data_IF_090719026219
#
_entry.id   IF_090719026219
#
_cell.length_a   1.000
_cell.length_b   1.000
_cell.length_c   1.000
_cell.angle_alpha   90.00
_cell.angle_beta   90.00
_cell.angle_gamma   90.00
#
_symmetry.space_group_name_H-M   'P 1'
#
loop_
_entity.id
_entity.type
_entity.pdbx_description
1 polymer ?
#
# COMPACT_ATOMS: atom_id res chain seq x y z
N UNK A 1 5.68 10.19 19.56
CA UNK A 1 5.53 11.02 20.53
C UNK A 1 4.12 10.52 21.46
N UNK A 2 4.43 9.63 21.93
CA UNK A 2 3.11 9.93 23.30
C UNK A 2 3.25 10.40 24.61
N UNK A 3 3.83 11.21 24.96
CA UNK A 3 3.64 12.34 25.72
C UNK A 3 5.52 12.15 26.58
N UNK A 4 5.95 10.70 26.11
CA UNK A 4 7.18 10.68 27.40
C UNK A 4 8.52 9.76 26.40
N UNK A 5 7.89 9.30 25.26
CA UNK A 5 9.18 8.24 24.64
C UNK A 5 8.44 8.45 23.12
N UNK A 6 9.46 8.69 21.94
CA UNK A 6 9.21 7.81 20.81
C UNK A 6 8.78 6.52 20.69
N UNK A 7 7.41 6.50 20.14
CA UNK A 7 6.73 4.90 20.60
C UNK A 7 7.00 4.93 18.94
N UNK A 8 6.93 3.58 18.03
CA UNK A 8 6.21 2.98 16.63
C UNK A 8 5.02 3.44 16.95
N UNK A 9 4.73 4.13 15.86
CA UNK A 9 3.23 3.94 15.12
C UNK A 9 3.41 3.80 13.46
N UNK A 10 2.25 3.25 12.81
CA UNK A 10 1.62 3.14 11.70
C UNK A 10 0.92 4.39 11.31
N UNK A 11 1.19 4.65 10.29
CA UNK A 11 0.65 5.83 9.35
C UNK A 11 -0.53 5.48 9.11
N UNK A 12 -1.26 4.26 9.07
CA UNK A 12 -2.63 3.85 9.72
C UNK A 12 -3.41 4.04 10.99
N UNK A 13 -2.70 3.94 11.73
CA UNK A 13 -2.96 4.64 13.17
C UNK A 13 -2.78 6.18 13.55
N UNK A 14 -2.62 6.86 12.40
CA UNK A 14 -2.66 8.19 12.24
C UNK A 14 -3.49 8.76 11.15
N UNK A 15 -4.37 7.79 10.86
CA UNK A 15 -5.99 7.55 9.82
C UNK A 15 -5.29 8.17 8.34
N UNK A 16 -3.86 7.81 7.85
CA UNK A 16 -3.71 8.04 6.81
C UNK A 16 -4.17 7.53 5.82
N UNK A 17 -4.76 7.38 4.78
CA UNK A 17 -5.35 6.49 3.97
C UNK A 17 -4.58 6.78 2.28
N UNK A 18 -3.95 5.68 1.91
CA UNK A 18 -3.23 5.71 0.49
C UNK A 18 -4.17 6.14 -0.71
N UNK A 19 -4.65 6.54 -1.54
CA UNK A 19 -5.19 6.78 -2.80
C UNK A 19 -4.28 6.31 -4.20
N UNK A 20 -4.70 5.59 -4.76
CA UNK A 20 -3.47 4.39 -5.91
C UNK A 20 -3.73 5.42 -6.88
N UNK A 21 -4.90 6.44 -6.85
CA UNK A 21 -4.82 6.94 -8.38
C UNK A 21 -5.63 8.46 -8.08
N UNK A 22 -5.65 9.07 -8.92
CA UNK A 22 -6.09 10.34 -9.31
C UNK A 22 -5.38 11.31 -7.69
N UNK A 23 -3.83 11.05 -7.97
CA UNK A 23 -3.03 11.82 -7.53
C UNK A 23 -3.06 12.26 -6.11
N UNK A 24 -3.63 11.02 -5.24
CA UNK A 24 -3.86 10.89 -3.83
C UNK A 24 -5.44 11.51 -3.82
N UNK A 25 -5.51 11.61 -4.41
CA UNK A 25 -7.50 12.12 -3.96
C UNK A 25 -8.35 11.11 -4.08
N UNK A 26 -9.19 10.58 -3.28
CA UNK A 26 -10.42 9.90 -3.07
C UNK A 26 -11.14 9.55 -4.97
N UNK A 27 -11.08 8.15 -5.23
CA UNK A 27 -11.50 7.96 -6.39
C UNK A 27 -13.18 8.52 -6.64
N UNK A 28 -13.40 9.05 -7.42
CA UNK A 28 -14.75 9.68 -7.20
C UNK A 28 -15.93 8.61 -7.50
N UNK A 29 -15.68 7.43 -7.68
CA UNK A 29 -16.35 6.39 -7.73
C UNK A 29 -16.53 5.86 -6.72
N UNK A 30 -15.79 5.92 -5.56
CA UNK A 30 -16.05 5.53 -4.01
C UNK A 30 -17.46 5.94 -3.87
N UNK A 31 -18.04 6.84 -3.81
CA UNK A 31 -19.08 7.32 -2.96
C UNK A 31 -20.47 6.01 -3.28
N UNK A 32 -20.14 4.70 -3.75
CA UNK A 32 -20.83 3.70 -3.52
C UNK A 32 -19.69 2.47 -3.34
N UNK A 33 -19.86 2.15 -1.56
CA UNK A 33 -19.52 1.23 -1.24
C UNK A 33 -19.51 -0.06 -1.81
N UNK A 34 -18.75 0.27 -2.74
CA UNK A 34 -18.38 -1.22 -2.96
C UNK A 34 -16.82 -1.98 -2.35
N UNK A 35 -17.50 -3.47 -1.96
CA UNK A 35 -16.61 -4.11 -1.25
C UNK A 35 -15.51 -4.60 -2.42
N UNK A 36 -14.19 -4.27 -1.57
CA UNK A 36 -12.83 -4.58 -2.04
C UNK A 36 -11.62 -3.44 -2.32
N UNK A 37 -12.59 -2.17 -2.63
CA UNK A 37 -11.90 -0.77 -2.55
C UNK A 37 -10.69 -0.91 -2.02
N UNK A 38 -10.79 -0.81 -0.84
CA UNK A 38 -10.29 -0.51 0.24
C UNK A 38 -9.84 -2.27 0.80
N UNK A 39 -8.06 -1.75 1.25
CA UNK A 39 -7.01 -2.74 1.88
C UNK A 39 -6.42 -2.82 2.37
N UNK A 40 -5.92 -3.44 3.52
CA UNK A 40 -5.15 -3.20 4.89
C UNK A 40 -4.32 -4.24 4.05
N UNK A 41 -3.30 -3.18 4.16
CA UNK A 41 -1.52 -4.05 3.13
C UNK A 41 -0.80 -4.03 4.44
N UNK A 42 0.26 -5.02 4.51
CA UNK A 42 1.26 -5.15 4.79
C UNK A 42 2.97 -4.39 4.28
N UNK A 43 3.40 -3.78 4.27
CA UNK A 43 4.67 -3.70 3.23
C UNK A 43 5.99 -3.57 4.20
N UNK A 44 6.63 -4.91 3.69
CA UNK A 44 8.08 -4.98 4.11
C UNK A 44 8.99 -3.95 2.78
N UNK A 45 9.70 -3.19 4.00
CA UNK A 45 10.96 -2.23 3.11
C UNK A 45 11.89 -2.33 4.21
N UNK A 46 13.24 -1.83 3.39
CA UNK A 46 14.29 -2.08 4.18
C UNK A 46 14.44 -1.11 5.51
N UNK A 47 13.11 -0.36 5.82
CA UNK A 47 13.14 0.62 6.65
C UNK A 47 12.60 -0.75 7.73
N UNK A 48 11.91 -1.68 7.46
CA UNK A 48 11.08 -2.50 8.37
C UNK A 48 9.70 -2.63 7.69
N UNK A 49 8.77 -3.17 9.05
CA UNK A 49 7.34 -4.00 8.52
C UNK A 49 6.30 -2.73 8.43
N UNK A 50 5.83 -2.06 8.08
CA UNK A 50 4.90 -1.12 7.69
C UNK A 50 3.58 -1.64 7.61
N UNK A 51 2.13 -0.49 8.08
CA UNK A 51 0.82 -1.19 8.06
C UNK A 51 0.01 0.35 6.98
N UNK A 52 -0.64 -0.22 6.01
CA UNK A 52 -1.51 0.25 5.21
C UNK A 52 -2.53 0.39 4.84
N UNK A 53 -3.23 1.28 4.82
CA UNK A 53 -4.68 1.42 4.13
C UNK A 53 -4.72 2.05 2.49
N UNK A 54 -4.83 0.78 1.72
CA UNK A 54 -5.19 1.14 0.48
C UNK A 54 -6.70 1.48 -0.32
N UNK A 55 -6.32 2.46 -0.79
CA UNK A 55 -7.61 2.74 -1.65
C UNK A 55 -7.69 2.20 -3.06
N UNK A 56 -8.18 1.47 -3.85
CA UNK A 56 -7.84 1.39 -5.38
C UNK A 56 -8.98 2.19 -6.11
N UNK A 57 -8.51 2.67 -7.39
CA UNK A 57 -9.45 3.09 -8.19
C UNK A 57 -10.45 1.99 -8.39
N UNK A 58 -11.86 2.59 -9.20
CA UNK A 58 -12.57 2.35 -9.87
C UNK A 58 -13.11 2.76 -11.15
N UNK A 59 -12.26 3.62 -11.57
CA UNK A 59 -12.89 4.36 -12.75
C UNK A 59 -13.08 3.03 -13.75
N UNK A 60 -13.64 3.17 -14.87
CA UNK A 60 -14.05 1.89 -15.96
C UNK A 60 -12.38 1.74 -16.46
N UNK A 61 -11.95 2.71 -16.42
CA UNK A 61 -10.28 2.60 -16.96
C UNK A 61 -9.11 2.54 -16.18
N UNK A 62 -9.69 2.29 -14.89
CA UNK A 62 -8.78 1.98 -14.16
C UNK A 62 -7.66 0.59 -14.10
N UNK A 63 -6.85 0.52 -13.94
CA UNK A 63 -5.81 -0.61 -14.67
C UNK A 63 -6.70 -1.55 -13.13
N UNK A 64 -5.97 -3.01 -13.17
CA UNK A 64 -6.26 -4.25 -12.38
C UNK A 64 -5.40 -3.85 -10.98
N UNK A 65 -5.65 -4.51 -9.77
CA UNK A 65 -5.21 -3.86 -8.43
C UNK A 65 -3.50 -4.10 -8.73
N UNK A 66 -2.96 -5.17 -9.03
CA UNK A 66 -1.96 -5.29 -9.16
C UNK A 66 -0.77 -4.13 -9.65
N UNK A 67 -1.04 -4.03 -10.83
CA UNK A 67 -0.77 -2.90 -12.23
C UNK A 67 -1.01 -1.20 -10.85
N UNK A 68 -2.09 -1.30 -10.49
CA UNK A 68 -2.31 0.30 -8.85
C UNK A 68 -1.44 -0.18 -7.77
N UNK A 69 -1.14 -1.19 -7.41
CA UNK A 69 0.02 -1.79 -6.49
C UNK A 69 1.47 -1.30 -7.31
N UNK A 70 1.73 -1.80 -8.37
CA UNK A 70 3.29 -1.70 -8.96
C UNK A 70 3.59 -0.49 -9.26
N UNK A 71 2.48 0.51 -9.67
CA UNK A 71 2.65 2.05 -9.88
C UNK A 71 2.79 2.98 -8.75
N UNK A 72 2.69 2.78 -7.50
CA UNK A 72 3.50 2.66 -5.75
C UNK A 72 4.68 1.76 -5.69
N UNK A 73 5.12 1.36 -6.48
CA UNK A 73 6.03 0.86 -5.84
C UNK A 73 5.90 -0.34 -5.78
N UNK A 74 4.91 -0.91 -5.57
CA UNK A 74 4.50 -2.32 -4.09
C UNK A 74 4.60 -3.34 -5.03
N UNK A 75 5.30 -4.43 -4.68
CA UNK A 75 5.24 -5.72 -5.66
C UNK A 75 4.46 -6.65 -4.38
N UNK A 76 3.70 -7.23 -4.89
CA UNK A 76 2.37 -7.92 -3.88
C UNK A 76 3.30 -9.68 -3.89
N UNK A 77 3.02 -10.36 -2.53
CA UNK A 77 3.63 -11.35 -2.41
C UNK A 77 2.70 -12.28 -2.77
N UNK A 78 1.61 -11.93 -3.56
CA UNK A 78 0.35 -12.90 -4.29
C UNK A 78 -0.64 -11.94 -5.02
N UNK A 79 -0.94 -12.26 -6.14
CA UNK A 79 -1.85 -11.81 -7.33
C UNK A 79 -3.29 -12.22 -6.63
N UNK A 80 -3.44 -13.24 -5.81
CA UNK A 80 -5.05 -13.06 -5.40
C UNK A 80 -5.48 -12.55 -4.65
N UNK A 81 -4.54 -12.34 -3.79
CA UNK A 81 -4.71 -11.16 -2.20
C UNK A 81 -3.92 -10.64 -1.86
N UNK A 82 -3.32 -9.73 -2.30
CA UNK A 82 -2.30 -9.09 -1.55
C UNK A 82 -2.09 -8.63 -0.37
N UNK A 83 -2.32 -8.86 1.20
CA UNK A 83 -2.12 -8.90 2.19
C UNK A 83 -0.98 -8.36 2.62
N UNK A 84 0.29 -8.87 1.83
CA UNK A 84 1.70 -7.85 2.05
C UNK A 84 2.22 -7.76 0.58
N UNK A 85 2.95 -6.64 0.93
CA UNK A 85 3.74 -6.15 -0.21
C UNK A 85 5.44 -5.68 -0.08
N UNK A 86 5.78 -5.56 -1.03
CA UNK A 86 7.39 -5.23 -0.66
C UNK A 86 7.71 -4.47 -1.71
N UNK A 87 8.60 -3.42 -1.08
CA UNK A 87 9.34 -2.57 -1.88
C UNK A 87 10.15 -2.66 -2.83
N UNK A 88 10.49 -1.91 -3.65
CA UNK A 88 11.47 -2.19 -4.78
C UNK A 88 12.90 -2.14 -4.58
N UNK A 89 12.79 -1.14 -3.57
CA UNK A 89 13.98 -1.11 -2.95
C UNK A 89 14.80 -1.72 -1.77
N UNK A 90 13.61 -3.04 -0.95
CA UNK A 90 13.80 -4.26 -0.42
C UNK A 90 14.23 -5.21 -1.52
N UNK A 91 13.47 -5.51 -2.45
CA UNK A 91 13.68 -6.35 -3.78
C UNK A 91 15.00 -6.23 -3.84
N UNK A 92 15.55 -4.88 -4.54
CA UNK A 92 17.17 -4.50 -5.45
C UNK A 92 17.83 -5.05 -3.75
N UNK A 93 17.92 -4.84 -3.07
CA UNK A 93 18.36 -4.97 -1.42
C UNK A 93 19.11 -6.37 -1.26
N UNK A 94 17.81 -7.59 -1.66
CA UNK A 94 17.67 -9.06 -1.32
C UNK A 94 18.56 -9.57 -2.73
N UNK A 95 18.14 -9.04 -3.82
CA UNK A 95 18.89 -9.94 -5.37
C UNK A 95 20.40 -9.04 -5.24
N UNK A 96 20.93 -8.46 -4.29
CA UNK A 96 22.31 -7.67 -4.55
C UNK A 96 22.82 -8.41 -3.65
N UNK A 97 22.47 -9.04 -2.64
CA UNK A 97 22.85 -10.31 -1.46
C UNK A 97 23.37 -11.39 -1.88
N UNK A 98 22.66 -11.69 -3.01
CA UNK A 98 22.68 -13.17 -3.37
C UNK A 98 23.62 -13.17 -4.75
N UNK A 99 24.40 -12.53 -5.24
CA UNK A 99 25.42 -12.41 -5.85
C UNK A 99 26.98 -12.32 -5.35
#
# INVERSE_FOLDING_TARGET
WNGDFFEESSLTRLGMEYYLSHRGLPCPMNGIPVVGCIARVTVVDITGIHYLIICFCQCTDAPDAEKQLFQMGLFPASFTWPRTTFTFALLNDFALLHL
#
